data_IF_580299154893
#
_entry.id   IF_580299154893
#
_cell.length_a   1.000
_cell.length_b   1.000
_cell.length_c   1.000
_cell.angle_alpha   90.00
_cell.angle_beta   90.00
_cell.angle_gamma   90.00
#
_symmetry.space_group_name_H-M   'P 1'
#
loop_
_entity.id
_entity.type
_entity.pdbx_description
1 polymer ?
#
# COMPACT_ATOMS: atom_id res chain seq x y z
N UNK A 1 -55.51 18.30 11.10
CA UNK A 1 -54.35 18.27 11.37
C UNK A 1 -54.20 16.66 11.82
N UNK A 2 -53.63 16.63 10.37
CA UNK A 2 -52.85 14.51 10.19
C UNK A 2 -52.11 13.64 11.35
N UNK A 3 -52.44 12.93 11.79
CA UNK A 3 -51.29 12.11 12.64
C UNK A 3 -50.81 11.11 11.63
N UNK A 4 -49.55 11.17 11.09
CA UNK A 4 -48.84 10.85 10.16
C UNK A 4 -48.78 8.78 10.89
N UNK A 5 -49.06 8.19 10.52
CA UNK A 5 -48.92 6.51 10.85
C UNK A 5 -47.96 5.74 10.63
N UNK A 6 -47.19 5.24 11.64
CA UNK A 6 -45.96 4.41 11.96
C UNK A 6 -45.31 3.73 11.11
N UNK A 7 -44.61 3.79 9.96
CA UNK A 7 -43.61 3.07 9.45
C UNK A 7 -42.33 2.44 9.78
N UNK A 8 -42.92 1.38 10.50
CA UNK A 8 -42.51 0.76 11.40
C UNK A 8 -41.53 -0.02 10.37
N UNK A 9 -40.13 0.46 9.86
CA UNK A 9 -38.96 -0.66 9.59
C UNK A 9 -38.13 -1.06 10.47
N UNK A 10 -39.08 -2.52 10.45
CA UNK A 10 -38.29 -3.69 11.21
C UNK A 10 -36.54 -3.69 10.33
N UNK A 11 -36.05 -3.46 11.08
CA UNK A 11 -34.15 -4.01 11.38
C UNK A 11 -33.70 -4.35 12.64
N UNK A 12 -33.85 -4.97 13.10
CA UNK A 12 -33.87 -5.92 14.29
C UNK A 12 -32.06 -6.12 14.02
N UNK A 13 -31.15 -5.52 14.26
CA UNK A 13 -30.03 -6.19 14.03
C UNK A 13 -29.05 -4.84 14.94
N UNK A 14 -29.07 -5.45 16.02
CA UNK A 14 -27.87 -4.93 17.12
C UNK A 14 -26.68 -4.05 16.63
N UNK A 15 -27.27 -2.57 16.45
CA UNK A 15 -26.37 -1.32 15.66
C UNK A 15 -24.53 -1.85 16.88
N UNK A 16 -24.27 -2.01 16.01
CA UNK A 16 -22.37 -2.08 16.98
C UNK A 16 -22.18 -0.79 17.26
N UNK A 17 -22.05 -0.47 18.64
CA UNK A 17 -21.17 0.70 18.98
C UNK A 17 -20.09 1.15 18.34
N UNK A 18 -19.70 2.16 17.60
CA UNK A 18 -18.78 2.92 16.48
C UNK A 18 -17.41 3.08 17.61
N UNK A 19 -16.71 1.82 17.93
CA UNK A 19 -15.72 1.95 18.48
C UNK A 19 -14.52 3.12 18.02
N UNK A 20 -14.39 4.00 17.71
CA UNK A 20 -13.52 5.04 17.03
C UNK A 20 -12.28 4.37 17.72
N UNK A 21 -11.77 3.35 17.37
CA UNK A 21 -10.43 3.05 17.59
C UNK A 21 -9.45 3.93 17.24
N UNK A 22 -8.18 4.56 18.39
CA UNK A 22 -7.34 5.23 17.70
C UNK A 22 -6.90 5.10 16.80
N UNK A 23 -6.76 6.31 15.41
CA UNK A 23 -6.05 6.34 14.67
C UNK A 23 -5.30 5.94 14.30
N UNK A 24 -4.47 4.72 13.89
CA UNK A 24 -3.24 4.17 14.10
C UNK A 24 -2.35 4.86 13.29
N UNK A 25 -1.71 5.51 13.89
CA UNK A 25 -0.71 6.35 13.35
C UNK A 25 0.14 5.94 11.81
N UNK A 26 0.35 6.84 11.31
CA UNK A 26 1.10 6.80 9.40
C UNK A 26 2.17 5.90 10.22
N UNK A 27 3.18 6.04 10.42
CA UNK A 27 4.45 5.20 11.33
C UNK A 27 3.88 3.78 11.84
N UNK A 28 2.91 3.61 12.28
CA UNK A 28 2.36 2.76 12.78
C UNK A 28 1.49 1.31 12.11
N UNK A 29 0.81 2.14 10.37
CA UNK A 29 0.44 1.79 9.46
C UNK A 29 1.53 1.02 8.45
N UNK A 30 2.52 1.70 8.04
CA UNK A 30 3.84 1.46 7.66
C UNK A 30 4.80 0.22 8.28
N UNK A 31 4.52 0.58 9.26
CA UNK A 31 5.08 -0.56 10.25
C UNK A 31 4.84 -2.10 10.44
N UNK A 32 3.40 -2.22 10.73
CA UNK A 32 2.30 -3.55 10.08
C UNK A 32 2.56 -3.83 8.62
N UNK A 33 2.42 -2.82 8.06
CA UNK A 33 2.93 -3.43 6.10
C UNK A 33 3.94 -3.97 6.22
N UNK A 34 5.03 -3.65 6.69
CA UNK A 34 6.63 -4.08 6.85
C UNK A 34 6.38 -5.44 7.57
N UNK A 35 5.52 -5.40 8.62
CA UNK A 35 5.95 -6.65 9.51
C UNK A 35 5.32 -7.97 8.86
N UNK A 36 4.07 -7.80 7.80
CA UNK A 36 3.39 -8.42 6.65
C UNK A 36 4.82 -9.19 5.55
N UNK A 37 5.40 -8.27 5.41
CA UNK A 37 6.20 -8.59 4.28
C UNK A 37 8.00 -8.93 4.87
N UNK A 38 7.83 -9.58 5.42
CA UNK A 38 9.22 -9.96 6.27
C UNK A 38 9.77 -11.07 5.86
N UNK A 39 8.93 -12.26 5.66
CA UNK A 39 9.21 -13.28 5.42
C UNK A 39 9.55 -13.39 3.61
N UNK A 40 8.96 -12.52 2.56
CA UNK A 40 8.96 -12.84 1.56
C UNK A 40 10.03 -11.39 0.85
N UNK A 41 9.98 -10.26 1.50
CA UNK A 41 11.42 -9.31 1.14
C UNK A 41 12.42 -9.00 2.21
N UNK A 42 13.54 -8.82 1.50
CA UNK A 42 14.57 -8.67 2.44
C UNK A 42 14.64 -7.11 2.01
N UNK A 43 15.27 -6.40 3.14
CA UNK A 43 15.65 -5.17 3.52
C UNK A 43 17.52 -5.13 2.35
N UNK A 44 17.11 -3.63 1.21
CA UNK A 44 18.60 -3.41 0.41
C UNK A 44 19.04 -2.34 0.65
N UNK A 45 20.04 -1.77 1.39
CA UNK A 45 20.51 -0.66 0.98
C UNK A 45 22.10 -1.02 0.38
N UNK A 46 22.00 0.31 -0.56
CA UNK A 46 22.87 0.72 -1.29
C UNK A 46 23.08 2.10 -1.84
N UNK A 47 24.41 2.22 -2.22
CA UNK A 47 24.67 3.27 -2.19
C UNK A 47 25.45 3.12 -4.03
N UNK A 48 24.47 4.64 -4.58
CA UNK A 48 24.48 4.29 -6.48
C UNK A 48 24.87 5.60 -6.56
N UNK A 49 25.53 5.91 -7.70
CA UNK A 49 25.64 7.17 -8.34
C UNK A 49 24.03 7.96 -8.41
N UNK A 50 24.30 9.34 -7.71
CA UNK A 50 23.46 10.02 -7.61
C UNK A 50 22.30 10.39 -8.33
N UNK A 51 23.01 10.01 -9.96
CA UNK A 51 22.34 10.68 -11.60
C UNK A 51 21.49 9.49 -11.15
N UNK A 52 22.23 7.98 -11.51
CA UNK A 52 20.64 7.01 -10.90
C UNK A 52 20.03 7.16 -10.49
N UNK A 53 20.30 7.41 -9.16
CA UNK A 53 18.88 7.46 -8.36
C UNK A 53 18.19 8.24 -8.45
N UNK A 54 18.52 9.92 -8.76
CA UNK A 54 17.58 10.71 -9.33
C UNK A 54 16.42 9.77 -10.65
N UNK A 55 17.41 9.10 -11.55
CA UNK A 55 16.65 8.55 -12.66
C UNK A 55 15.50 7.60 -12.09
N UNK A 56 15.87 6.71 -11.16
CA UNK A 56 15.56 5.49 -10.82
C UNK A 56 13.89 6.29 -9.98
N UNK A 57 14.26 8.02 -9.61
CA UNK A 57 13.21 8.15 -8.72
C UNK A 57 12.36 8.75 -9.83
N UNK A 58 12.69 8.96 -10.73
CA UNK A 58 11.28 9.62 -11.93
C UNK A 58 10.64 8.57 -12.55
N UNK A 59 11.68 7.56 -12.81
CA UNK A 59 10.86 6.57 -13.20
C UNK A 59 9.59 5.76 -12.44
N UNK A 60 10.12 5.77 -11.01
CA UNK A 60 8.88 5.33 -10.04
C UNK A 60 8.01 5.97 -10.11
N UNK A 61 8.32 7.39 -10.10
CA UNK A 61 6.61 8.42 -9.75
C UNK A 61 5.95 8.44 -11.38
N UNK A 62 6.80 8.30 -12.58
CA UNK A 62 6.10 8.21 -14.03
C UNK A 62 4.93 6.90 -13.88
N UNK A 63 5.15 6.05 -13.21
CA UNK A 63 4.66 4.58 -13.34
C UNK A 63 3.79 4.89 -11.72
N UNK A 64 4.02 5.69 -11.03
CA UNK A 64 2.99 5.92 -9.85
C UNK A 64 3.32 4.72 -8.59
N UNK A 65 4.67 3.65 -8.92
CA UNK A 65 5.11 2.76 -8.00
C UNK A 65 6.13 3.30 -7.07
N UNK A 66 6.52 2.25 -5.95
CA UNK A 66 7.70 2.82 -5.01
C UNK A 66 8.90 2.51 -5.99
N UNK A 67 10.28 3.25 -5.44
CA UNK A 67 11.07 2.90 -5.86
C UNK A 67 11.78 1.63 -5.94
N UNK A 68 11.45 0.89 -4.62
CA UNK A 68 12.03 -0.48 -4.42
C UNK A 68 11.32 -1.26 -5.73
N UNK A 69 9.68 -1.17 -6.13
CA UNK A 69 8.81 -2.27 -6.89
C UNK A 69 9.65 -1.87 -8.28
N UNK A 70 10.23 -0.38 -8.62
CA UNK A 70 10.61 -0.08 -10.01
C UNK A 70 12.22 -1.00 -9.86
N UNK A 71 12.88 -0.91 -8.81
CA UNK A 71 13.84 -1.65 -8.77
C UNK A 71 13.80 -3.03 -8.91
N UNK A 72 12.47 -3.90 -8.96
CA UNK A 72 12.25 -5.15 -9.01
C UNK A 72 11.79 -4.95 -9.72
N UNK A 73 11.58 -4.24 -10.79
CA UNK A 73 11.09 -4.30 -12.20
C UNK A 73 12.19 -4.47 -12.85
N UNK A 74 12.97 -3.50 -12.76
CA UNK A 74 14.10 -3.14 -13.72
C UNK A 74 15.13 -4.64 -13.58
N UNK A 75 15.27 -5.59 -12.35
CA UNK A 75 15.59 -7.04 -11.94
C UNK A 75 15.17 -7.91 -12.83
N UNK A 76 13.85 -7.62 -13.11
CA UNK A 76 13.20 -8.73 -13.58
C UNK A 76 13.25 -8.77 -15.29
N UNK A 77 13.17 -7.63 -15.65
CA UNK A 77 12.97 -6.92 -17.08
C UNK A 77 14.69 -7.51 -17.64
N UNK A 78 15.64 -7.36 -17.08
CA UNK A 78 17.30 -7.78 -17.20
C UNK A 78 17.46 -9.20 -17.34
N UNK A 79 16.72 -10.44 -16.08
CA UNK A 79 16.86 -11.19 -16.39
C UNK A 79 15.83 -12.10 -17.73
N UNK A 80 14.72 -11.18 -17.97
CA UNK A 80 14.31 -12.00 -19.17
C UNK A 80 15.17 -11.78 -20.35
N UNK A 81 15.92 -10.51 -20.34
CA UNK A 81 16.60 -9.99 -21.43
C UNK A 81 17.75 -10.88 -21.66
N UNK A 82 18.35 -11.11 -20.43
CA UNK A 82 18.99 -12.20 -20.31
C UNK A 82 19.01 -13.70 -20.85
N UNK A 83 17.81 -14.26 -20.39
CA UNK A 83 16.85 -15.67 -20.72
C UNK A 83 16.89 -15.66 -22.29
N UNK A 84 16.51 -14.44 -22.76
CA UNK A 84 16.31 -15.26 -24.36
C UNK A 84 17.35 -14.38 -25.27
N UNK A 85 18.51 -14.36 -24.72
CA UNK A 85 20.12 -14.25 -25.05
C UNK A 85 20.93 -15.54 -25.25
#
# INVERSE_FOLDING_TARGET
MSQTENAATSSSGTKRAYRKGNPVSARERQRVSLARRSNTHKAFHAVIQARLKDRLSELADEEGITQAQMLEKLIESELKRRAIS
#
